data_IF_911221447661
#
_entry.id   IF_911221447661
#
_cell.length_a   1.000
_cell.length_b   1.000
_cell.length_c   1.000
_cell.angle_alpha   90.00
_cell.angle_beta   90.00
_cell.angle_gamma   90.00
#
_symmetry.space_group_name_H-M   'P 1'
#
loop_
_entity.id
_entity.type
_entity.pdbx_description
1 polymer ?
#
# COMPACT_ATOMS: atom_id res chain seq x y z
N UNK A 1 11.97 -13.33 2.62
CA UNK A 1 10.81 -12.60 2.42
C UNK A 1 9.75 -13.02 1.05
N UNK A 2 8.64 -12.63 1.63
CA UNK A 2 7.09 -12.64 0.93
C UNK A 2 8.12 -13.10 -1.14
N UNK A 3 8.62 -11.21 -1.34
CA UNK A 3 9.35 -10.78 -2.75
C UNK A 3 9.87 -11.88 -3.26
N UNK A 4 11.47 -12.40 -2.34
CA UNK A 4 12.28 -12.50 -3.05
C UNK A 4 12.48 -14.45 -3.18
N UNK A 5 11.69 -15.02 -2.26
CA UNK A 5 11.55 -16.30 -2.38
C UNK A 5 10.20 -16.67 -2.92
N UNK A 6 9.51 -16.14 -2.80
CA UNK A 6 7.99 -16.31 -3.77
C UNK A 6 7.70 -15.41 -5.09
N UNK A 7 7.53 -14.64 -4.88
CA UNK A 7 7.15 -13.73 -6.01
C UNK A 7 8.26 -13.52 -7.21
N UNK A 8 9.38 -13.28 -6.60
CA UNK A 8 10.58 -13.64 -7.95
C UNK A 8 10.52 -14.60 -8.07
N UNK A 9 10.73 -15.77 -7.47
CA UNK A 9 11.28 -16.99 -7.79
C UNK A 9 10.09 -18.14 -9.06
N UNK A 10 8.56 -16.84 -8.90
CA UNK A 10 7.70 -17.20 -9.98
C UNK A 10 8.03 -15.99 -11.13
N UNK A 11 8.35 -15.38 -11.35
CA UNK A 11 8.17 -14.16 -12.36
C UNK A 11 9.74 -14.53 -12.92
N UNK A 12 9.80 -15.14 -14.36
CA UNK A 12 11.30 -15.39 -14.74
C UNK A 12 11.86 -13.91 -15.33
N UNK A 13 12.34 -13.36 -14.43
CA UNK A 13 12.72 -11.99 -14.92
C UNK A 13 14.54 -12.15 -15.17
N UNK A 14 14.94 -13.41 -15.51
CA UNK A 14 16.23 -13.63 -15.94
C UNK A 14 17.15 -12.57 -16.55
N UNK A 15 16.41 -12.80 -17.95
CA UNK A 15 16.59 -12.13 -19.23
C UNK A 15 16.60 -10.40 -19.31
N UNK A 16 15.44 -10.29 -18.28
CA UNK A 16 14.98 -8.79 -18.44
C UNK A 16 16.16 -8.42 -17.20
N UNK A 17 16.57 -8.43 -16.43
CA UNK A 17 17.46 -8.19 -15.52
C UNK A 17 18.96 -8.07 -16.18
N UNK A 18 19.05 -9.48 -16.75
CA UNK A 18 20.65 -8.75 -17.25
C UNK A 18 20.92 -8.14 -18.44
N UNK A 19 19.77 -7.64 -19.75
CA UNK A 19 19.52 -6.75 -20.68
C UNK A 19 19.67 -5.44 -19.47
N UNK A 20 19.20 -5.05 -18.63
CA UNK A 20 19.18 -3.84 -17.50
C UNK A 20 20.52 -3.41 -17.31
N UNK A 21 20.97 -4.37 -16.56
CA UNK A 21 22.52 -4.52 -16.11
C UNK A 21 23.30 -4.39 -16.74
N UNK A 22 23.25 -5.04 -18.28
CA UNK A 22 23.90 -4.35 -19.68
C UNK A 22 24.24 -3.01 -20.24
N UNK A 23 23.01 -2.40 -19.87
CA UNK A 23 22.47 -1.67 -20.19
C UNK A 23 22.96 -0.38 -19.14
N UNK A 24 23.03 -0.34 -17.87
CA UNK A 24 23.55 -0.22 -16.77
C UNK A 24 25.05 0.47 -17.10
N UNK A 25 25.98 -0.81 -17.32
CA UNK A 25 27.39 -1.19 -17.82
C UNK A 25 27.32 -0.12 -18.95
N UNK A 26 26.53 -0.70 -20.13
CA UNK A 26 27.42 0.16 -20.71
C UNK A 26 27.19 2.06 -20.39
N UNK A 27 26.09 2.41 -20.12
CA UNK A 27 26.23 4.03 -19.20
C UNK A 27 26.94 4.22 -18.14
N UNK A 28 28.14 3.71 -18.17
CA UNK A 28 29.53 3.43 -17.31
C UNK A 28 28.89 3.15 -15.55
N UNK A 29 27.92 2.84 -15.23
CA UNK A 29 27.36 2.81 -14.51
C UNK A 29 27.10 1.21 -13.67
N UNK A 30 27.84 1.19 -12.54
CA UNK A 30 27.73 -0.21 -12.17
C UNK A 30 26.39 -0.15 -11.48
N UNK A 31 25.70 -1.63 -12.08
CA UNK A 31 23.88 -1.35 -11.79
C UNK A 31 23.75 -2.29 -10.62
N UNK A 32 24.89 -2.93 -9.64
CA UNK A 32 24.59 -3.79 -8.34
C UNK A 32 24.77 -2.22 -7.09
N UNK A 33 25.64 -1.15 -7.21
CA UNK A 33 25.46 0.36 -6.46
C UNK A 33 24.26 0.71 -7.04
N UNK A 34 23.82 0.98 -8.07
CA UNK A 34 22.70 1.60 -8.47
C UNK A 34 21.14 1.21 -7.74
N UNK A 35 21.26 -0.40 -7.73
CA UNK A 35 19.80 -1.12 -7.53
C UNK A 35 20.02 -0.70 -6.09
N UNK A 36 21.03 -0.71 -5.22
CA UNK A 36 21.07 -0.29 -3.94
C UNK A 36 20.72 1.08 -3.35
N UNK A 37 21.37 2.00 -4.63
CA UNK A 37 21.01 3.11 -3.92
C UNK A 37 19.33 3.30 -4.18
N UNK A 38 18.43 2.98 -5.32
CA UNK A 38 17.15 2.82 -5.41
C UNK A 38 16.85 2.30 -4.50
N UNK A 39 17.11 1.21 -3.64
CA UNK A 39 16.59 0.56 -2.74
C UNK A 39 16.06 0.74 -1.75
N UNK A 40 17.51 2.07 -1.31
CA UNK A 40 17.35 2.73 0.17
C UNK A 40 17.01 4.09 -0.18
N UNK A 41 16.74 4.78 -1.56
CA UNK A 41 15.91 5.66 -1.68
C UNK A 41 14.59 5.41 -1.69
N UNK A 42 13.93 4.06 -1.70
CA UNK A 42 12.59 3.26 -1.44
C UNK A 42 12.48 3.12 -0.09
N UNK A 43 13.34 3.07 0.74
CA UNK A 43 13.41 2.79 1.84
C UNK A 43 13.31 3.74 2.60
N UNK A 44 14.00 5.09 2.60
CA UNK A 44 13.36 6.27 3.30
C UNK A 44 12.37 6.40 2.86
N UNK A 45 11.22 6.32 1.33
CA UNK A 45 10.19 6.91 0.85
C UNK A 45 9.04 6.43 1.79
N UNK A 46 9.35 5.03 1.99
CA UNK A 46 8.34 4.17 3.15
C UNK A 46 8.33 4.46 4.13
N UNK A 47 9.44 5.22 4.96
CA UNK A 47 9.50 5.74 6.18
C UNK A 47 8.94 6.81 6.20
N UNK A 48 9.05 8.27 4.91
CA UNK A 48 8.42 9.28 5.04
C UNK A 48 6.69 8.86 4.69
N UNK A 49 6.56 8.09 4.29
CA UNK A 49 4.83 7.35 4.24
C UNK A 49 4.25 6.60 5.23
N UNK A 50 5.34 5.73 5.92
CA UNK A 50 4.77 5.60 7.52
C UNK A 50 4.25 6.73 8.27
N UNK A 51 5.62 7.29 8.32
CA UNK A 51 5.74 8.45 9.49
C UNK A 51 4.59 9.35 9.13
N UNK A 52 3.92 9.63 7.40
CA UNK A 52 2.85 10.45 7.12
C UNK A 52 1.32 9.82 7.98
N UNK A 53 1.45 8.41 7.67
CA UNK A 53 0.12 7.88 8.26
C UNK A 53 0.04 7.51 9.60
N UNK A 54 1.04 7.59 10.60
CA UNK A 54 0.93 8.02 11.60
C UNK A 54 0.27 9.06 12.33
N UNK A 55 0.50 10.47 11.64
CA UNK A 55 -0.63 11.90 11.60
C UNK A 55 0.81 12.66 12.33
N UNK A 56 1.76 12.57 12.29
CA UNK A 56 3.06 13.26 12.41
C UNK A 56 3.31 14.81 12.29
N UNK A 57 3.19 15.25 12.16
CA UNK A 57 2.93 16.67 11.54
C UNK A 57 4.61 17.01 10.77
N UNK A 58 4.11 16.85 9.26
CA UNK A 58 5.25 16.81 8.35
C UNK A 58 5.59 18.26 7.99
N UNK A 59 6.81 19.05 7.80
CA UNK A 59 7.14 19.33 7.30
C UNK A 59 7.87 19.40 6.29
N UNK A 60 7.36 19.55 4.93
CA UNK A 60 7.75 19.47 3.59
C UNK A 60 8.88 20.89 3.05
N UNK A 61 10.05 20.79 4.17
CA UNK A 61 11.58 21.56 3.92
C UNK A 61 12.72 20.25 4.10
N UNK A 62 13.33 20.48 3.13
CA UNK A 62 14.26 19.93 3.38
C UNK A 62 15.34 19.53 4.30
N UNK A 63 15.57 20.83 5.06
CA UNK A 63 16.30 20.74 6.54
C UNK A 63 14.96 19.47 7.69
N UNK A 64 13.99 19.81 7.77
CA UNK A 64 13.34 19.08 8.70
C UNK A 64 13.35 17.33 7.93
N UNK A 65 13.52 17.44 6.65
CA UNK A 65 13.06 15.87 5.98
C UNK A 65 14.63 14.80 6.20
N UNK A 66 16.00 15.82 6.25
CA UNK A 66 17.13 15.42 6.33
C UNK A 66 17.62 14.92 8.03
N UNK A 67 16.68 15.80 8.85
CA UNK A 67 16.88 15.40 10.12
C UNK A 67 16.21 14.36 10.83
N UNK A 68 14.57 14.18 10.49
CA UNK A 68 13.81 13.14 10.71
C UNK A 68 14.28 11.65 10.16
N UNK A 69 14.94 11.44 8.56
CA UNK A 69 15.53 10.53 8.25
C UNK A 69 16.68 9.99 8.58
N UNK A 70 17.88 10.54 9.24
CA UNK A 70 19.19 10.99 9.52
C UNK A 70 18.72 10.12 11.53
N UNK A 71 17.43 10.78 11.88
CA UNK A 71 17.36 10.20 13.47
C UNK A 71 16.65 8.71 13.37
N UNK A 72 15.93 8.36 12.24
CA UNK A 72 15.10 6.93 11.89
C UNK A 72 15.56 5.83 12.14
N UNK A 73 17.34 5.67 12.37
CA UNK A 73 17.91 4.59 12.34
C UNK A 73 17.93 3.91 11.14
N UNK A 74 17.15 4.17 9.89
CA UNK A 74 17.08 2.82 9.30
C UNK A 74 18.34 2.45 9.01
N UNK A 75 17.95 0.78 8.21
CA UNK A 75 19.28 -0.27 8.18
C UNK A 75 19.62 0.01 6.20
N UNK A 76 20.01 1.49 6.43
CA UNK A 76 20.54 1.95 4.75
C UNK A 76 22.40 2.25 5.03
N UNK A 77 23.17 2.26 3.78
CA UNK A 77 24.64 2.76 4.33
C UNK A 77 24.28 4.27 4.44
N UNK A 78 25.17 4.63 5.65
CA UNK A 78 25.47 5.93 6.18
C UNK A 78 25.72 6.86 4.63
N UNK A 79 26.83 6.20 3.83
CA UNK A 79 27.24 7.48 2.65
C UNK A 79 26.30 7.52 1.65
N UNK A 80 25.42 6.57 1.24
CA UNK A 80 24.07 6.76 0.36
C UNK A 80 23.41 7.15 1.05
N UNK A 81 22.92 7.09 1.89
CA UNK A 81 22.06 7.80 2.71
C UNK A 81 22.42 9.13 2.62
N UNK A 82 23.06 9.72 2.86
CA UNK A 82 24.05 11.48 2.97
C UNK A 82 23.30 11.50 1.43
N UNK A 83 24.01 10.64 0.51
CA UNK A 83 23.94 11.22 -1.02
C UNK A 83 22.48 11.02 -1.30
N UNK A 84 21.62 10.29 -0.98
CA UNK A 84 19.93 10.37 -1.25
C UNK A 84 19.69 11.50 -0.99
N UNK A 85 19.84 12.44 0.94
CA UNK A 85 19.33 13.56 0.71
C UNK A 85 20.17 14.46 0.07
N UNK A 86 21.10 14.51 -0.60
CA UNK A 86 21.36 16.15 -1.19
C UNK A 86 20.62 16.25 -2.26
N UNK A 87 21.23 14.41 -3.41
CA UNK A 87 20.55 14.33 -4.54
C UNK A 87 19.27 14.35 -4.51
N UNK A 88 18.25 13.68 -3.72
CA UNK A 88 17.02 13.36 -4.45
C UNK A 88 15.96 13.77 -3.25
N UNK A 89 16.09 15.37 -2.04
CA UNK A 89 15.53 15.43 -1.49
C UNK A 89 14.20 16.11 -1.87
N UNK A 90 14.28 16.61 -3.42
CA UNK A 90 13.22 17.40 -3.67
C UNK A 90 12.20 16.40 -4.06
N UNK A 91 12.63 14.97 -4.69
CA UNK A 91 11.96 13.78 -5.01
C UNK A 91 11.14 13.56 -4.04
N UNK A 92 12.06 13.34 -2.86
CA UNK A 92 11.12 12.37 -1.56
C UNK A 92 10.11 13.62 -1.39
N UNK A 93 10.22 15.15 -1.35
CA UNK A 93 9.25 15.95 -0.68
C UNK A 93 8.09 15.49 -1.76
N UNK A 94 8.21 15.69 -3.48
CA UNK A 94 7.49 15.84 -4.14
C UNK A 94 6.58 14.40 -3.86
N UNK A 95 7.16 13.03 -3.82
CA UNK A 95 6.39 11.73 -3.31
C UNK A 95 5.42 11.79 -2.38
N UNK A 96 6.60 12.68 -1.31
CA UNK A 96 5.38 12.39 -0.07
C UNK A 96 3.85 13.79 -0.14
N UNK A 97 4.12 14.72 -1.07
CA UNK A 97 3.22 15.54 -1.47
C UNK A 97 1.82 14.30 -1.87
N UNK A 98 2.70 13.43 -3.39
CA UNK A 98 1.73 12.81 -4.10
C UNK A 98 0.84 11.67 -3.35
N UNK A 99 1.84 11.60 -2.41
CA UNK A 99 0.85 10.55 -1.65
C UNK A 99 -0.10 11.17 -0.30
N UNK A 100 0.45 12.68 0.13
CA UNK A 100 -0.84 13.21 0.83
C UNK A 100 -2.00 13.59 0.02
N UNK A 101 -1.41 13.86 -1.31
CA UNK A 101 -2.81 14.11 -1.79
C UNK A 101 -3.73 12.87 -2.26
N UNK A 102 -2.75 11.96 -2.62
CA UNK A 102 -3.81 10.10 -2.37
C UNK A 102 -4.49 10.09 -1.38
N UNK A 103 -3.68 10.20 0.20
CA UNK A 103 -4.38 10.15 1.61
C UNK A 103 -5.60 10.92 1.64
N UNK A 104 -5.27 12.42 1.51
CA UNK A 104 -6.62 12.94 1.57
C UNK A 104 -8.12 12.31 -0.02
N UNK A 105 -7.79 12.66 -0.73
CA UNK A 105 -8.61 12.24 -2.02
C UNK A 105 -9.25 10.56 -1.58
N UNK A 106 -8.93 10.22 -0.73
CA UNK A 106 -9.07 8.39 -0.59
C UNK A 106 -9.92 8.17 0.81
N UNK A 107 -9.67 9.58 1.59
CA UNK A 107 -9.83 9.78 3.31
C UNK A 107 -9.26 8.49 4.44
N UNK A 108 -8.13 8.39 3.54
CA UNK A 108 -6.97 7.07 4.12
C UNK A 108 -7.24 7.57 5.55
N UNK A 109 -7.12 6.13 6.49
CA UNK A 109 -7.07 5.56 7.94
C UNK A 109 -6.62 4.87 8.27
N UNK A 110 -4.60 4.87 8.61
CA UNK A 110 -4.35 3.84 8.97
C UNK A 110 -4.58 3.03 9.93
N UNK A 111 -4.25 1.30 9.57
CA UNK A 111 -5.27 0.34 10.14
C UNK A 111 -3.36 -0.45 11.09
N UNK A 112 -3.00 -0.64 10.14
CA UNK A 112 -1.18 -1.09 10.48
C UNK A 112 -0.10 -0.78 9.58
N UNK A 113 0.97 -0.31 9.98
CA UNK A 113 2.05 0.22 9.21
C UNK A 113 3.41 -0.12 9.31
N UNK A 114 3.46 -0.49 8.42
CA UNK A 114 5.12 -1.51 8.21
C UNK A 114 5.14 -2.71 9.43
N UNK A 115 4.12 -3.35 9.72
CA UNK A 115 3.79 -4.11 10.07
C UNK A 115 4.43 -6.03 9.89
N UNK A 116 5.01 -6.18 10.54
CA UNK A 116 5.99 -7.33 10.24
C UNK A 116 4.99 -8.60 10.59
N UNK A 117 4.66 -9.56 9.72
CA UNK A 117 3.46 -10.39 9.62
C UNK A 117 4.14 -11.59 9.94
N UNK A 118 3.87 -13.06 10.25
CA UNK A 118 4.10 -14.44 9.70
C UNK A 118 2.93 -15.42 9.15
N UNK A 119 3.53 -15.64 8.05
CA UNK A 119 2.71 -17.17 8.07
C UNK A 119 3.00 -18.39 8.34
N UNK A 120 2.32 -19.43 9.50
CA UNK A 120 3.22 -20.52 9.78
C UNK A 120 2.39 -21.94 9.01
N UNK A 121 1.39 -21.14 7.95
CA UNK A 121 0.76 -22.27 6.91
C UNK A 121 1.23 -22.11 5.93
N UNK A 122 2.04 -20.66 5.08
CA UNK A 122 2.76 -20.36 4.08
C UNK A 122 4.43 -20.34 4.10
N UNK A 123 4.56 -20.52 5.52
CA UNK A 123 5.91 -20.77 6.52
C UNK A 123 6.94 -19.48 5.63
N UNK A 124 6.14 -18.20 5.48
CA UNK A 124 6.60 -17.09 5.12
C UNK A 124 6.38 -15.98 6.01
N UNK A 125 7.70 -14.94 6.17
CA UNK A 125 7.39 -13.70 7.10
C UNK A 125 7.82 -12.33 5.95
N UNK A 126 7.01 -11.54 6.24
CA UNK A 126 7.52 -10.15 5.66
C UNK A 126 6.89 -8.93 6.41
N UNK A 127 7.15 -7.90 6.14
CA UNK A 127 6.46 -6.55 6.53
C UNK A 127 5.20 -6.09 5.20
N UNK A 128 4.71 -5.92 5.67
CA UNK A 128 3.52 -5.17 4.99
C UNK A 128 3.46 -3.67 5.27
N UNK A 129 3.57 -2.81 4.22
CA UNK A 129 3.92 -1.87 4.08
C UNK A 129 2.22 -0.84 5.04
N UNK A 130 1.74 -0.67 4.31
CA UNK A 130 0.42 -0.26 5.10
C UNK A 130 -1.08 -1.19 4.92
N UNK A 131 -1.85 -1.43 5.67
CA UNK A 131 -3.16 -1.51 5.94
C UNK A 131 -3.70 -0.73 6.34
N UNK A 132 -4.83 -0.33 5.29
CA UNK A 132 -5.72 1.35 5.42
C UNK A 132 -7.21 1.30 5.32
N UNK A 133 -7.87 1.68 6.11
CA UNK A 133 -9.27 1.93 5.84
C UNK A 133 -9.51 3.10 4.88
N UNK A 134 -10.17 3.07 3.73
CA UNK A 134 -10.15 3.97 2.47
C UNK A 134 -11.43 3.89 1.92
N UNK A 135 -11.61 5.08 0.91
CA UNK A 135 -12.45 5.29 0.00
C UNK A 135 -12.27 4.17 -1.27
N UNK A 136 -13.13 3.42 -1.83
CA UNK A 136 -12.90 2.06 -2.77
C UNK A 136 -12.42 3.30 -4.09
N UNK A 137 -12.72 2.44 -5.09
CA UNK A 137 -12.73 3.62 -6.53
C UNK A 137 -14.44 3.42 -6.42
N UNK A 138 -14.83 4.74 -7.21
CA UNK A 138 -16.04 4.95 -7.43
C UNK A 138 -16.86 4.15 -8.68
N UNK A 139 -17.52 2.99 -7.80
CA UNK A 139 -18.29 2.36 -8.88
C UNK A 139 -20.02 3.12 -9.61
N UNK A 140 -20.40 2.42 -10.45
CA UNK A 140 -21.72 3.21 -10.88
C UNK A 140 -22.87 2.05 -10.50
N UNK A 141 -23.45 2.83 -9.43
CA UNK A 141 -24.59 2.06 -8.70
C UNK A 141 -25.59 2.62 -9.37
N UNK A 142 -26.74 1.71 -9.97
CA UNK A 142 -28.53 2.33 -9.72
C UNK A 142 -28.65 2.59 -8.62
N UNK A 143 -29.30 3.19 -8.41
CA UNK A 143 -30.38 4.05 -7.49
C UNK A 143 -31.64 4.45 -7.72
N UNK A 144 -32.92 4.02 -7.23
CA UNK A 144 -34.04 4.44 -7.60
C UNK A 144 -34.01 5.89 -6.08
N UNK A 145 -34.18 6.90 -7.45
CA UNK A 145 -34.88 8.08 -6.62
C UNK A 145 -36.44 8.58 -7.55
N UNK A 146 -36.86 9.22 -6.69
CA UNK A 146 -38.04 10.13 -6.59
C UNK A 146 -38.08 10.99 -7.43
N UNK A 147 -38.75 10.79 -8.74
CA UNK A 147 -38.54 12.24 -10.17
C UNK A 147 -39.68 13.70 -9.42
N UNK A 148 -39.92 13.23 -8.21
CA UNK A 148 -40.77 14.70 -7.75
C UNK A 148 -42.57 14.67 -8.85
N UNK A 149 -42.72 13.41 -9.40
CA UNK A 149 -43.98 13.48 -9.85
C UNK A 149 -44.82 12.22 -9.47
N UNK A 150 -46.25 12.14 -9.15
CA UNK A 150 -47.09 11.30 -8.91
C UNK A 150 -47.33 9.96 -9.95
N UNK A 151 -48.13 8.98 -9.64
CA UNK A 151 -48.77 8.43 -10.83
C UNK A 151 -50.31 9.20 -10.89
N UNK A 152 -50.30 8.91 -11.96
CA UNK A 152 -51.98 10.09 -12.10
C UNK A 152 -53.19 9.15 -11.82
N UNK A 153 -52.21 7.37 -12.65
CA UNK A 153 -53.50 6.63 -13.00
C UNK A 153 -52.88 5.01 -12.29
N UNK A 154 -53.96 4.05 -12.21
CA UNK A 154 -53.48 2.87 -12.23
C UNK A 154 -53.21 2.55 -10.47
N UNK A 155 -52.78 1.33 -10.73
CA UNK A 155 -53.11 0.63 -8.90
C UNK A 155 -51.85 1.52 -7.97
N UNK A 156 -51.23 2.53 -8.80
CA UNK A 156 -49.82 2.92 -8.09
C UNK A 156 -50.17 4.75 -7.83
N UNK A 157 -51.63 4.91 -8.44
CA UNK A 157 -52.08 6.13 -8.33
C UNK A 157 -51.59 6.91 -7.04
N UNK A 158 -51.12 8.07 -6.82
CA UNK A 158 -50.58 9.05 -5.57
C UNK A 158 -49.32 8.55 -5.47
N UNK A 159 -48.74 7.51 -5.75
CA UNK A 159 -47.39 7.70 -5.00
C UNK A 159 -46.47 7.51 -6.00
N UNK A 160 -45.21 8.27 -5.39
CA UNK A 160 -44.00 9.06 -6.38
C UNK A 160 -43.70 8.09 -7.54
N UNK A 161 -43.20 8.79 -8.01
CA UNK A 161 -42.96 7.69 -9.13
C UNK A 161 -41.23 7.90 -9.20
N UNK A 162 -41.07 6.49 -9.60
CA UNK A 162 -39.58 6.61 -9.12
C UNK A 162 -38.75 5.86 -10.63
N UNK A 163 -37.46 6.44 -10.49
CA UNK A 163 -36.23 6.46 -11.78
C UNK A 163 -35.19 5.54 -11.40
N UNK A 164 -34.71 4.87 -11.79
CA UNK A 164 -33.29 4.26 -11.96
C UNK A 164 -32.28 5.29 -12.39
N UNK A 165 -31.09 5.79 -11.21
CA UNK A 165 -30.49 7.02 -11.65
C UNK A 165 -29.09 5.77 -11.59
N UNK A 166 -28.30 6.25 -12.42
CA UNK A 166 -26.89 5.99 -12.13
C UNK A 166 -25.94 6.86 -11.55
N UNK A 167 -25.52 6.62 -10.43
CA UNK A 167 -24.57 7.51 -9.67
C UNK A 167 -23.05 6.59 -9.38
N UNK A 168 -22.37 7.74 -9.46
CA UNK A 168 -20.88 7.15 -8.87
C UNK A 168 -20.86 7.36 -7.39
N UNK A 169 -20.82 6.24 -6.75
CA UNK A 169 -20.37 5.80 -5.26
C UNK A 169 -19.24 5.24 -4.90
N UNK A 170 -18.59 5.51 -4.18
CA UNK A 170 -17.75 5.06 -2.83
C UNK A 170 -18.32 4.30 -2.01
N UNK A 171 -17.43 3.40 -1.29
CA UNK A 171 -17.48 2.44 -0.10
C UNK A 171 -16.02 2.27 0.94
N UNK A 172 -16.38 2.58 2.13
CA UNK A 172 -15.67 2.47 2.85
C UNK A 172 -14.96 1.19 2.69
N UNK A 173 -13.66 0.83 2.57
CA UNK A 173 -13.25 -0.70 2.42
C UNK A 173 -11.75 -1.05 3.28
N UNK A 174 -11.43 -1.96 3.83
CA UNK A 174 -9.98 -2.38 4.29
C UNK A 174 -9.32 -2.68 2.89
N UNK A 175 -8.17 -1.96 2.76
CA UNK A 175 -7.45 -1.94 1.49
C UNK A 175 -5.71 -2.50 1.98
N UNK A 176 -5.33 -3.30 1.52
CA UNK A 176 -3.62 -3.33 1.26
C UNK A 176 -2.88 -1.85 0.31
N UNK A 177 -2.19 -1.38 0.87
CA UNK A 177 -1.37 -0.89 0.08
C UNK A 177 0.10 -0.88 0.03
N UNK A 178 0.64 -1.56 -1.04
CA UNK A 178 2.11 -1.69 -1.01
C UNK A 178 2.81 -0.59 -2.22
N UNK A 179 3.69 -0.37 -1.32
CA UNK A 179 4.53 1.19 -2.23
C UNK A 179 5.24 1.27 -2.84
N UNK A 180 5.20 1.75 -4.11
CA UNK A 180 6.36 1.67 -5.02
C UNK A 180 7.20 2.86 -5.39
N UNK A 181 8.64 2.92 -4.89
CA UNK A 181 9.25 4.07 -5.81
C UNK A 181 9.22 4.38 -7.15
N UNK A 182 9.26 3.87 -8.05
CA UNK A 182 8.91 3.68 -9.85
C UNK A 182 7.64 4.96 -9.86
N UNK A 183 7.78 6.00 -10.05
CA UNK A 183 7.25 7.39 -10.44
C UNK A 183 6.52 7.16 -11.42
N UNK A 184 6.87 6.28 -12.86
CA UNK A 184 6.61 5.75 -14.48
C UNK A 184 5.39 4.68 -13.80
N UNK A 185 4.96 4.15 -12.77
CA UNK A 185 4.31 3.36 -12.61
C UNK A 185 4.09 2.05 -13.38
N UNK A 186 5.17 1.37 -13.11
CA UNK A 186 5.14 0.34 -14.16
C UNK A 186 5.00 -0.79 -13.15
N UNK A 187 3.98 -1.37 -12.89
CA UNK A 187 3.62 -2.32 -11.86
C UNK A 187 3.38 -3.82 -12.58
N UNK A 188 4.70 -4.56 -12.09
CA UNK A 188 4.80 -5.59 -12.60
C UNK A 188 4.25 -7.22 -11.91
N UNK A 189 3.81 -8.21 -12.62
CA UNK A 189 3.01 -9.46 -11.86
C UNK A 189 3.46 -9.62 -10.40
N UNK A 190 4.57 -9.98 -10.19
CA UNK A 190 4.97 -10.11 -9.09
C UNK A 190 4.74 -9.18 -7.62
N UNK A 191 4.25 -8.08 -8.38
CA UNK A 191 3.82 -7.36 -7.19
C UNK A 191 2.31 -7.67 -6.57
N UNK A 192 1.10 -8.62 -7.52
CA UNK A 192 0.13 -8.91 -7.41
C UNK A 192 0.34 -10.07 -6.67
N UNK A 193 1.47 -10.81 -6.67
CA UNK A 193 1.42 -12.24 -5.94
C UNK A 193 1.92 -11.72 -4.24
N UNK A 194 2.50 -11.12 -4.52
CA UNK A 194 3.45 -10.24 -2.97
C UNK A 194 2.13 -9.75 -2.38
N UNK A 195 1.04 -8.64 -2.74
CA UNK A 195 -0.01 -8.51 -2.20
C UNK A 195 -0.86 -9.51 -1.76
N UNK A 196 -1.13 -10.71 -2.88
CA UNK A 196 -2.14 -11.97 -2.17
C UNK A 196 -1.15 -12.70 -0.83
N UNK A 197 -0.13 -12.65 -0.85
CA UNK A 197 0.44 -13.08 0.18
C UNK A 197 0.40 -12.64 1.67
N UNK A 198 0.84 -10.94 1.51
CA UNK A 198 0.27 -10.10 2.61
C UNK A 198 -1.20 -9.83 2.95
N UNK A 199 -2.44 -10.72 2.44
CA UNK A 199 -3.68 -10.45 2.55
C UNK A 199 -3.67 -12.00 3.28
N UNK A 200 -3.39 -12.81 2.87
CA UNK A 200 -3.08 -14.16 3.54
C UNK A 200 -2.54 -14.20 4.90
N UNK A 201 -1.74 -13.31 4.99
CA UNK A 201 -1.09 -13.26 6.15
C UNK A 201 -1.51 -12.58 7.10
N UNK A 202 -1.92 -11.57 6.61
CA UNK A 202 -3.64 -10.58 7.14
C UNK A 202 -4.64 -11.26 7.84
N UNK A 203 -5.22 -12.46 7.04
CA UNK A 203 -6.27 -13.30 7.10
C UNK A 203 -5.64 -14.40 7.96
N UNK A 204 -5.06 -14.55 8.44
CA UNK A 204 -4.61 -15.55 9.18
C UNK A 204 -4.15 -15.24 10.70
N UNK A 205 -3.39 -13.75 10.96
CA UNK A 205 -3.17 -13.07 12.18
C UNK A 205 -4.23 -12.55 12.38
N UNK A 206 -5.08 -11.95 11.95
CA UNK A 206 -6.30 -11.23 12.51
C UNK A 206 -7.58 -12.04 12.02
N UNK A 207 -7.44 -12.86 11.36
CA UNK A 207 -9.28 -13.29 10.74
C UNK A 207 -10.03 -12.55 10.24
N UNK A 208 -11.47 -12.60 10.92
CA UNK A 208 -12.56 -11.79 10.50
C UNK A 208 -12.79 -10.26 11.00
N UNK A 209 -11.60 -10.38 12.22
CA UNK A 209 -11.46 -8.97 12.46
C UNK A 209 -10.93 -7.40 11.50
N UNK A 210 -10.21 -8.19 10.89
CA UNK A 210 -9.80 -6.90 9.33
C UNK A 210 -10.03 -8.39 8.17
N UNK A 211 -11.03 -8.46 7.66
CA UNK A 211 -11.17 -8.47 6.43
C UNK A 211 -10.63 -7.33 5.07
N UNK A 212 -9.71 -8.13 4.54
CA UNK A 212 -9.18 -7.08 3.44
C UNK A 212 -9.85 -7.36 1.89
N UNK A 213 -10.59 -6.30 2.05
CA UNK A 213 -11.41 -5.91 0.53
C UNK A 213 -10.70 -5.76 -0.79
N UNK A 214 -9.58 -5.49 -0.53
CA UNK A 214 -9.05 -4.77 -1.77
C UNK A 214 -6.97 -5.04 -1.49
N UNK A 215 -6.50 -5.02 -2.28
CA UNK A 215 -5.55 -5.08 -2.72
C UNK A 215 -4.25 -3.84 -3.58
N UNK A 216 -3.73 -3.02 -3.51
CA UNK A 216 -3.26 -1.69 -4.27
C UNK A 216 -1.47 -1.67 -3.94
N UNK A 217 -1.25 -1.46 -5.45
CA UNK A 217 -0.21 -1.01 -5.42
C UNK A 217 0.17 0.78 -5.58
N UNK A 218 0.52 1.49 -5.00
CA UNK A 218 0.51 2.78 -4.76
C UNK A 218 2.33 3.31 -5.66
N UNK A 219 2.16 4.22 -6.28
CA UNK A 219 3.69 4.91 -6.50
C UNK A 219 3.09 6.47 -6.89
N UNK A 220 4.32 7.01 -6.68
CA UNK A 220 4.18 8.65 -6.48
C UNK A 220 3.84 9.36 -8.30
N UNK A 221 3.14 10.13 -8.32
CA UNK A 221 3.20 10.84 -9.72
C UNK A 221 3.78 12.19 -9.65
N UNK A 222 3.48 13.23 -11.04
CA UNK A 222 3.39 14.29 -10.59
C UNK A 222 2.72 14.98 -9.77
N UNK A 223 3.05 15.30 -8.74
CA UNK A 223 2.14 16.66 -7.43
C UNK A 223 1.50 17.89 -8.31
N UNK A 224 2.61 18.29 -9.34
CA UNK A 224 2.08 19.55 -10.35
C UNK A 224 0.94 19.29 -11.23
N UNK A 225 0.91 17.76 -11.66
CA UNK A 225 0.17 17.59 -12.75
C UNK A 225 -0.97 18.08 -12.49
N UNK A 226 -2.00 18.17 -13.42
CA UNK A 226 -3.66 18.31 -13.39
C UNK A 226 -4.23 16.62 -12.80
N UNK A 227 -3.88 15.66 -13.74
CA UNK A 227 -3.63 14.49 -13.61
C UNK A 227 -3.06 13.49 -13.37
N UNK A 228 -3.12 12.28 -12.99
CA UNK A 228 -1.60 11.55 -12.89
C UNK A 228 -0.88 12.06 -11.50
N UNK A 229 -1.60 12.51 -10.22
CA UNK A 229 -0.70 13.29 -9.14
C UNK A 229 -0.36 12.15 -8.59
N UNK A 230 -0.57 11.21 -8.53
CA UNK A 230 -0.28 9.28 -8.14
C UNK A 230 -1.11 8.63 -9.20
N UNK A 231 -0.16 7.09 -9.28
CA UNK A 231 -0.69 6.20 -9.63
C UNK A 231 -1.09 5.15 -8.47
N UNK A 232 -2.09 4.35 -8.65
CA UNK A 232 -2.93 3.27 -7.98
C UNK A 232 -3.41 2.26 -8.96
N UNK A 233 -2.54 0.87 -8.56
CA UNK A 233 -3.11 0.04 -9.37
C UNK A 233 -3.93 -0.58 -8.45
N UNK A 234 -4.92 -1.26 -8.81
CA UNK A 234 -5.84 -2.11 -8.01
C UNK A 234 -5.00 -3.81 -8.68
N UNK A 235 -5.32 -4.64 -7.58
CA UNK A 235 -4.70 -5.92 -7.90
C UNK A 235 -5.76 -7.13 -8.02
N UNK A 236 -6.81 -7.11 -6.99
CA UNK A 236 -7.96 -7.46 -6.39
C UNK A 236 -8.48 -8.44 -7.51
N UNK A 237 -8.52 -7.70 -8.52
CA UNK A 237 -9.46 -8.63 -10.23
C UNK A 237 -8.41 -9.59 -10.28
N UNK A 238 -7.56 -9.90 -10.04
CA UNK A 238 -6.11 -10.98 -10.87
C UNK A 238 -6.59 -12.74 -9.87
N UNK A 239 -7.35 -13.18 -10.08
CA UNK A 239 -8.01 -14.73 -8.73
C UNK A 239 -6.96 -15.40 -9.33
N UNK A 240 -6.56 -15.71 -11.00
CA UNK A 240 -6.01 -16.80 -11.60
C UNK A 240 -4.21 -16.81 -11.10
N UNK A 241 -3.90 -15.19 -10.62
CA UNK A 241 -2.05 -15.35 -10.44
C UNK A 241 -2.57 -15.10 -8.94
N UNK A 242 -3.30 -14.85 -8.16
CA UNK A 242 -3.12 -14.86 -6.72
C UNK A 242 -3.53 -16.39 -5.94
N UNK A 243 -4.25 -17.47 -6.32
CA UNK A 243 -4.46 -18.44 -5.93
C UNK A 243 -3.36 -19.51 -6.76
N UNK A 244 -3.94 -19.87 -7.87
CA UNK A 244 -2.88 -20.78 -8.37
C UNK A 244 -1.76 -20.70 -8.46
N UNK A 245 -1.20 -19.21 -8.19
CA UNK A 245 0.84 -19.19 -8.36
C UNK A 245 1.01 -19.24 -6.20
N UNK A 246 0.22 -19.46 -5.87
CA UNK A 246 0.46 -19.55 -3.88
C UNK A 246 0.82 -21.27 -3.57
N UNK A 247 -0.25 -21.46 -4.02
CA UNK A 247 -0.80 -23.47 -4.04
C UNK A 247 0.93 -24.01 -4.96
N UNK A 248 0.97 -23.40 -5.96
CA UNK A 248 2.04 -24.22 -6.78
C UNK A 248 3.50 -23.82 -6.32
N UNK A 249 3.76 -22.70 -5.90
CA UNK A 249 4.68 -22.73 -5.31
C UNK A 249 4.90 -23.24 -3.93
N UNK A 250 3.87 -23.51 -3.27
CA UNK A 250 4.08 -23.99 -2.26
C UNK A 250 4.34 -25.70 -2.61
N UNK A 251 4.21 -26.37 -3.72
CA UNK A 251 4.55 -27.57 -4.04
C UNK A 251 6.01 -27.41 -4.63
N UNK A 252 6.46 -26.44 -5.31
CA UNK A 252 7.90 -26.13 -6.27
C UNK A 252 8.83 -26.32 -4.80
N UNK A 253 8.96 -25.08 -4.40
CA UNK A 253 9.55 -24.91 -3.23
C UNK A 253 9.36 -25.38 -1.66
N UNK A 254 10.04 -26.55 -1.41
CA UNK A 254 9.92 -27.19 -0.15
C UNK A 254 10.77 -26.19 0.05
N UNK A 255 10.29 -25.22 1.46
CA UNK A 255 10.79 -24.33 2.35
C UNK A 255 12.18 -25.51 2.99
N UNK A 256 12.94 -25.00 3.19
CA UNK A 256 13.70 -25.86 3.92
C UNK A 256 13.70 -24.96 4.94
N UNK A 257 13.83 -25.06 6.53
CA UNK A 257 14.02 -25.05 7.45
C UNK A 257 15.14 -24.04 8.08
N UNK A 258 14.95 -22.47 7.32
CA UNK A 258 15.98 -21.75 7.56
C UNK A 258 15.29 -20.67 8.78
N UNK A 259 16.35 -20.87 9.88
CA UNK A 259 16.16 -20.10 10.72
C UNK A 259 16.19 -18.18 10.26
N UNK A 260 15.52 -17.72 9.68
CA UNK A 260 15.65 -16.15 8.63
C UNK A 260 15.25 -15.93 10.35
N UNK A 261 16.00 -14.85 10.94
CA UNK A 261 15.60 -13.44 11.59
C UNK A 261 15.08 -12.22 10.76
N UNK A 262 13.54 -12.51 10.43
CA UNK A 262 13.41 -11.09 9.26
C UNK A 262 13.35 -9.89 9.72
N UNK A 263 14.39 -8.51 9.60
CA UNK A 263 13.83 -7.34 10.06
C UNK A 263 13.47 -6.25 9.51
N UNK A 264 12.58 -5.92 9.43
CA UNK A 264 12.57 -4.55 8.80
C UNK A 264 13.51 -3.78 8.74
N UNK A 265 13.55 -3.25 7.37
CA UNK A 265 14.24 -2.05 7.21
C UNK A 265 14.06 -0.53 7.93
N UNK A 266 12.75 -0.74 7.94
CA UNK A 266 12.51 0.57 8.87
C UNK A 266 12.17 0.39 10.52
N UNK A 267 11.89 -1.14 10.73
CA UNK A 267 11.16 -1.26 11.60
C UNK A 267 9.57 -1.20 11.64
N UNK A 268 8.94 -1.63 12.83
CA UNK A 268 7.50 -1.66 13.32
C UNK A 268 6.97 -0.26 13.34
N UNK A 269 6.42 0.59 12.70
CA UNK A 269 5.62 1.77 13.11
C UNK A 269 4.37 1.40 13.84
N UNK A 270 4.51 0.86 15.06
CA UNK A 270 3.15 0.07 15.29
C UNK A 270 2.15 1.23 15.89
N UNK A 271 1.03 1.12 15.69
CA UNK A 271 -0.05 1.99 16.01
C UNK A 271 -0.31 1.40 17.05
N UNK A 272 -0.04 0.77 17.82
CA UNK A 272 -0.67 -0.17 19.35
C UNK A 272 0.24 1.11 20.65
N UNK A 273 -0.47 1.48 21.19
CA UNK A 273 -0.38 2.21 21.83
C UNK A 273 -0.97 3.95 22.02
N UNK A 274 -0.46 4.85 22.88
CA UNK A 274 -0.93 6.38 23.32
C UNK A 274 -0.03 6.87 22.08
N UNK A 275 0.09 7.62 20.83
CA UNK A 275 0.05 8.72 20.11
C UNK A 275 -1.37 8.80 19.14
N UNK A 276 -0.86 10.21 18.62
CA UNK A 276 -1.45 11.34 17.95
C UNK A 276 -1.69 11.08 16.72
N UNK A 277 -2.82 10.94 16.20
CA UNK A 277 -3.47 10.53 14.79
C UNK A 277 -4.24 12.09 14.41
N UNK A 278 -3.52 12.13 13.64
CA UNK A 278 -3.81 14.10 13.47
C UNK A 278 -4.65 14.45 14.34
N UNK A 279 -3.94 15.21 15.89
CA UNK A 279 -4.33 15.38 16.55
C UNK A 279 -5.44 14.95 17.71
N UNK A 280 -5.69 13.43 17.07
CA UNK A 280 -6.66 12.92 17.93
C UNK A 280 -5.37 11.79 18.75
N UNK A 281 -5.64 11.94 20.30
CA UNK A 281 -5.14 10.64 21.09
C UNK A 281 -5.93 9.06 20.98
N UNK A 282 -4.99 8.26 20.48
CA UNK A 282 -5.44 7.20 20.79
C UNK A 282 -5.81 6.32 21.98
N UNK A 283 -6.19 5.77 22.44
CA UNK A 283 -6.17 5.95 24.33
C UNK A 283 -6.97 3.74 23.50
N UNK A 284 -7.19 4.16 22.52
CA UNK A 284 -7.72 2.55 22.38
C UNK A 284 -6.81 1.37 21.86
N UNK A 285 -6.82 0.07 22.17
CA UNK A 285 -5.67 -0.75 21.19
C UNK A 285 -6.33 -1.27 19.96
N UNK A 286 -5.59 -1.37 19.66
CA UNK A 286 -5.78 -1.83 17.67
C UNK A 286 -6.93 -2.52 17.52
N UNK A 287 -6.68 -3.60 18.34
CA UNK A 287 -7.94 -4.59 17.81
C UNK A 287 -9.56 -3.96 18.39
N UNK A 288 -9.67 -2.94 19.96
CA UNK A 288 -10.83 -2.68 19.92
C UNK A 288 -10.91 -1.71 19.05
N UNK A 289 -9.97 -0.88 18.15
CA UNK A 289 -10.14 -0.05 17.20
C UNK A 289 -10.88 -0.64 15.83
N UNK A 290 -10.31 -1.76 15.45
CA UNK A 290 -10.57 -2.65 14.44
C UNK A 290 -12.05 -2.69 15.22
N UNK A 291 -12.66 -3.85 15.49
CA UNK A 291 -13.76 -3.87 16.20
C UNK A 291 -14.73 -2.77 15.91
N UNK A 292 -14.30 -1.52 16.80
CA UNK A 292 -15.60 -0.87 16.52
C UNK A 292 -15.87 0.06 15.22
N UNK A 293 -14.63 -0.18 14.56
CA UNK A 293 -15.11 0.37 12.95
C UNK A 293 -15.82 -0.57 12.16
N UNK A 294 -15.62 -1.67 12.68
CA UNK A 294 -16.57 -3.09 11.72
C UNK A 294 -17.58 -2.47 12.73
N UNK A 295 -17.96 -2.14 13.95
CA UNK A 295 -18.96 -2.37 14.06
C UNK A 295 -19.92 -1.04 13.57
N UNK A 296 -19.55 -0.20 13.97
CA UNK A 296 -19.96 1.56 13.04
C UNK A 296 -20.36 1.07 11.64
N UNK A 297 -19.46 0.28 10.56
CA UNK A 297 -20.03 -0.35 9.51
C UNK A 297 -20.66 -1.23 9.16
N UNK A 298 -21.94 -2.01 9.79
CA UNK A 298 -23.01 -3.39 9.95
C UNK A 298 -23.98 -2.04 10.39
N UNK A 299 -24.11 -1.28 10.87
CA UNK A 299 -25.40 -0.27 11.09
C UNK A 299 -25.42 0.37 10.11
#
# INVERSE_FOLDING_TARGET
GATNNIANGYCDTSGALEKWKNEMRLKGKDPDEYANYRADLGTIMHYLFGLYLTGVNIKLIPTWIRKVVKEAKLRIDKYRMERILVDNIDELIEDLISFAIFCKERHVKPVLIEKMLRSSRLKVASSVDAVVEMDSEPEMVEIEVETGELYKVGAKKGQPKMEKKKVKRCRRIFAILDFKSNRKGNFYDEYAFQLELYRRMIQENYGKILEIEEIYNFAPGDPTAKTSQYKLKRQTDNPILNMATVVYLQGKYKFEKTNYTVTSRIGSLDIEGDFELNGLIRKESLRDYIYRVMSERRG
#
